data_IF_450445922077
#
_entry.id   IF_450445922077
#
_cell.length_a   1.000
_cell.length_b   1.000
_cell.length_c   1.000
_cell.angle_alpha   90.00
_cell.angle_beta   90.00
_cell.angle_gamma   90.00
#
_symmetry.space_group_name_H-M   'P 1'
#
loop_
_entity.id
_entity.type
_entity.pdbx_description
1 polymer ?
#
# COMPACT_ATOMS: atom_id res chain seq x y z
N UNK A 1 -12.98 9.44 3.68
CA UNK A 1 -12.07 8.79 4.51
C UNK A 1 -11.05 9.90 6.11
N UNK A 2 -10.93 9.16 6.68
CA UNK A 2 -9.98 9.82 8.03
C UNK A 2 -8.71 9.28 7.87
N UNK A 3 -7.92 10.91 6.79
CA UNK A 3 -6.26 10.18 5.93
C UNK A 3 -5.73 10.09 7.83
N UNK A 4 -5.45 10.78 8.66
CA UNK A 4 -4.80 11.09 9.86
C UNK A 4 -5.27 11.17 11.08
N UNK A 5 -5.24 10.66 12.41
CA UNK A 5 -5.42 11.48 13.48
C UNK A 5 -4.31 11.98 13.83
N UNK A 6 -4.33 13.28 14.89
CA UNK A 6 -3.09 13.52 15.47
C UNK A 6 -3.25 13.81 16.95
N UNK A 7 -2.07 13.15 17.51
CA UNK A 7 -2.11 12.75 18.69
C UNK A 7 -1.39 13.52 19.43
N UNK A 8 -0.48 14.88 19.03
CA UNK A 8 0.35 15.53 19.80
C UNK A 8 -0.27 17.01 18.42
N UNK A 9 0.46 18.48 19.24
CA UNK A 9 0.49 19.80 19.00
C UNK A 9 0.97 19.59 17.63
N UNK A 10 2.34 18.85 17.93
CA UNK A 10 3.50 18.60 16.45
C UNK A 10 2.78 18.06 15.60
N UNK A 11 1.80 16.98 15.60
CA UNK A 11 1.26 16.25 14.73
C UNK A 11 0.50 16.87 13.77
N UNK A 12 -0.78 17.66 15.05
CA UNK A 12 -1.95 18.43 14.13
C UNK A 12 -1.26 19.15 13.29
N UNK A 13 0.15 20.17 13.36
CA UNK A 13 0.36 21.04 12.86
C UNK A 13 1.22 20.57 11.57
N UNK A 14 2.23 19.26 11.72
CA UNK A 14 2.33 18.46 10.34
C UNK A 14 0.18 18.35 9.50
N UNK A 15 -0.81 17.93 10.02
CA UNK A 15 -1.46 17.50 9.42
C UNK A 15 -2.05 18.96 8.73
N UNK A 16 -2.13 20.03 9.47
CA UNK A 16 -2.83 21.36 8.69
C UNK A 16 -1.80 21.56 7.60
N UNK A 17 -0.48 21.25 7.73
CA UNK A 17 0.33 21.39 6.30
C UNK A 17 -0.16 20.49 5.42
N UNK A 18 0.14 19.39 5.50
CA UNK A 18 -0.44 18.82 4.71
C UNK A 18 -1.89 18.71 4.14
N UNK A 19 -2.69 19.31 4.71
CA UNK A 19 -4.03 19.70 4.12
C UNK A 19 -4.18 20.47 2.98
N UNK A 20 -3.25 21.87 3.66
CA UNK A 20 -3.16 23.11 3.19
C UNK A 20 -2.50 22.42 1.53
N UNK A 21 -1.37 21.59 1.66
CA UNK A 21 -0.87 21.42 0.19
C UNK A 21 -1.69 20.57 -0.61
N UNK A 22 -2.42 19.14 0.41
CA UNK A 22 -3.67 18.65 -0.83
C UNK A 22 -4.61 19.96 -1.29
N UNK A 23 -5.05 21.00 -0.33
CA UNK A 23 -6.35 21.90 -0.93
C UNK A 23 -5.50 22.75 -2.25
N UNK A 24 -4.43 23.02 -2.09
CA UNK A 24 -3.72 23.48 -3.10
C UNK A 24 -3.09 22.61 -4.53
N UNK A 25 -3.65 21.38 -4.50
CA UNK A 25 -3.26 21.12 -5.45
C UNK A 25 -5.11 20.43 -6.12
N UNK A 26 -6.01 21.25 -5.20
CA UNK A 26 -7.26 20.62 -5.77
C UNK A 26 -7.98 19.53 -5.00
N UNK A 27 -7.45 19.25 -3.83
CA UNK A 27 -8.23 18.41 -2.95
C UNK A 27 -9.07 18.72 -2.01
N UNK A 28 -10.17 17.88 -2.06
CA UNK A 28 -11.00 18.52 -0.55
C UNK A 28 -10.48 17.58 0.63
N UNK A 29 -9.31 18.41 1.07
CA UNK A 29 -9.11 18.52 2.53
C UNK A 29 -9.78 18.78 3.68
N UNK A 30 -9.87 18.61 4.64
CA UNK A 30 -10.30 19.65 6.31
C UNK A 30 -9.77 18.64 6.87
N UNK A 31 -9.19 19.82 8.12
CA UNK A 31 -8.83 19.49 9.11
C UNK A 31 -10.10 19.52 10.26
N UNK A 32 -9.94 18.34 10.93
CA UNK A 32 -11.15 18.42 11.99
C UNK A 32 -10.34 18.33 13.53
N UNK A 33 -11.41 19.35 14.02
CA UNK A 33 -11.37 19.21 15.56
C UNK A 33 -11.47 18.43 16.72
N UNK A 34 -11.21 18.13 17.47
CA UNK A 34 -11.45 16.69 18.09
C UNK A 34 -13.40 16.58 18.06
N UNK A 35 -13.72 17.28 18.25
CA UNK A 35 -15.68 17.36 18.56
C UNK A 35 -16.00 16.60 17.25
N UNK A 36 -15.68 17.52 16.01
CA UNK A 36 -16.35 17.24 14.94
C UNK A 36 -15.78 15.82 14.48
N UNK A 37 -14.30 15.68 14.76
CA UNK A 37 -13.66 13.75 14.77
C UNK A 37 -14.95 12.82 15.44
N UNK A 38 -14.95 13.07 16.69
CA UNK A 38 -15.77 12.70 17.60
C UNK A 38 -17.44 12.41 16.76
N UNK A 39 -17.57 13.39 16.11
CA UNK A 39 -19.10 13.02 15.24
C UNK A 39 -19.67 12.40 13.71
N UNK A 40 -18.45 12.19 13.36
CA UNK A 40 -18.31 11.05 12.31
C UNK A 40 -17.58 9.89 13.04
N UNK A 41 -16.37 9.99 13.68
CA UNK A 41 -16.32 8.29 13.94
C UNK A 41 -16.79 7.90 15.55
N UNK A 42 -18.12 7.96 16.28
CA UNK A 42 -18.31 7.83 17.37
C UNK A 42 -18.06 6.99 18.29
N UNK A 43 -17.14 5.59 17.59
CA UNK A 43 -16.96 4.24 17.98
C UNK A 43 -15.46 4.30 18.40
N UNK A 44 -14.75 5.37 18.02
CA UNK A 44 -13.04 5.99 18.30
C UNK A 44 -12.88 6.38 20.20
N UNK A 45 -12.36 5.80 20.67
CA UNK A 45 -11.93 6.09 22.02
C UNK A 45 -11.00 7.07 21.71
N UNK A 46 -11.38 8.81 21.55
CA UNK A 46 -10.68 9.79 21.70
C UNK A 46 -9.86 10.72 23.11
N UNK A 47 -10.76 9.89 24.28
CA UNK A 47 -9.97 10.05 25.41
C UNK A 47 -9.55 9.76 26.40
N UNK A 48 -8.38 8.22 24.96
CA UNK A 48 -7.72 7.35 25.95
C UNK A 48 -6.59 8.04 26.54
N UNK A 49 -6.33 8.35 27.94
CA UNK A 49 -4.84 9.01 28.40
C UNK A 49 -4.08 8.51 28.00
N UNK A 50 -3.20 7.27 27.22
CA UNK A 50 -2.05 7.19 26.52
C UNK A 50 -2.09 7.31 25.20
N UNK A 51 -2.86 7.34 24.29
CA UNK A 51 -2.89 7.93 22.91
C UNK A 51 -4.53 8.92 22.52
N UNK A 52 -4.26 9.84 23.16
CA UNK A 52 -5.51 11.54 22.98
C UNK A 52 -5.22 11.70 21.66
N UNK A 53 -6.50 11.54 21.18
CA UNK A 53 -6.86 12.34 19.89
C UNK A 53 -7.19 13.92 19.92
N UNK A 54 -6.35 14.88 19.21
CA UNK A 54 -6.68 15.86 19.33
C UNK A 54 -7.62 16.67 18.16
N UNK A 55 -7.82 16.02 17.18
CA UNK A 55 -8.39 16.27 15.69
C UNK A 55 -7.99 14.81 14.46
N UNK A 56 -8.18 15.82 13.66
CA UNK A 56 -7.93 14.36 12.51
C UNK A 56 -7.78 15.55 10.93
N UNK A 57 -7.35 14.95 9.51
CA UNK A 57 -7.60 15.09 8.70
C UNK A 57 -8.26 14.63 7.72
N UNK A 58 -9.65 15.11 7.14
CA UNK A 58 -10.42 14.52 6.57
C UNK A 58 -9.90 14.38 4.91
N UNK A 59 -10.11 13.49 4.45
CA UNK A 59 -10.28 13.52 2.87
C UNK A 59 -11.71 13.38 2.03
N UNK A 60 -12.39 14.21 1.76
CA UNK A 60 -13.62 13.78 1.87
C UNK A 60 -13.72 12.64 0.57
N UNK A 61 -13.42 12.98 -0.81
CA UNK A 61 -13.02 12.50 -1.91
C UNK A 61 -12.65 11.03 -1.71
N UNK A 62 -11.59 10.65 -0.67
CA UNK A 62 -10.97 9.26 -0.73
C UNK A 62 -11.36 8.40 -0.28
N UNK A 63 -11.75 6.77 -0.71
CA UNK A 63 -12.40 6.46 -1.10
C UNK A 63 -11.18 4.53 -1.17
N UNK A 64 -11.88 3.46 -1.34
CA UNK A 64 -11.12 2.24 -0.73
C UNK A 64 -11.08 1.78 -2.42
N UNK A 65 -10.02 1.32 -2.63
CA UNK A 65 -9.79 0.31 -4.22
C UNK A 65 -9.66 -1.00 -3.93
N UNK A 66 -10.76 -1.82 -4.49
CA UNK A 66 -10.27 -3.22 -4.11
C UNK A 66 -9.54 -3.57 -5.14
N UNK A 67 -8.01 -3.71 -4.33
CA UNK A 67 -6.84 -4.47 -5.06
C UNK A 67 -7.40 -5.33 -5.94
N UNK A 68 -8.08 -6.41 -5.62
CA UNK A 68 -8.20 -7.54 -6.60
C UNK A 68 -8.30 -7.35 -7.99
N UNK A 69 -9.59 -5.99 -7.70
CA UNK A 69 -10.44 -6.09 -9.24
C UNK A 69 -9.06 -5.37 -10.07
N UNK A 70 -8.52 -3.98 -9.25
CA UNK A 70 -7.39 -3.36 -9.74
C UNK A 70 -6.43 -4.25 -10.74
N UNK A 71 -6.17 -5.06 -9.87
CA UNK A 71 -5.02 -6.02 -10.20
C UNK A 71 -5.26 -6.97 -11.69
N UNK A 72 -6.69 -7.22 -11.48
CA UNK A 72 -7.68 -7.68 -12.46
C UNK A 72 -7.50 -7.07 -13.82
N UNK A 73 -7.76 -6.09 -13.56
CA UNK A 73 -7.94 -4.65 -14.62
C UNK A 73 -6.76 -4.24 -15.40
N UNK A 74 -5.83 -4.56 -14.62
CA UNK A 74 -4.39 -4.73 -15.86
C UNK A 74 -4.02 -5.54 -16.31
N UNK A 75 -4.14 -6.90 -15.67
CA UNK A 75 -4.02 -8.08 -16.08
C UNK A 75 -5.07 -8.19 -17.66
N UNK A 76 -6.53 -8.16 -17.22
CA UNK A 76 -6.70 -8.27 -18.48
C UNK A 76 -6.39 -6.84 -19.95
N UNK A 77 -6.06 -5.99 -18.90
CA UNK A 77 -5.68 -4.79 -20.22
C UNK A 77 -4.51 -5.22 -20.68
N UNK A 78 -3.71 -6.07 -20.07
CA UNK A 78 -2.33 -6.48 -20.85
C UNK A 78 -2.60 -7.70 -21.95
N UNK A 79 -3.20 -8.78 -21.45
CA UNK A 79 -3.82 -9.78 -21.81
C UNK A 79 -4.50 -9.05 -23.66
N UNK A 80 -5.17 -8.06 -23.50
CA UNK A 80 -5.56 -7.39 -24.44
C UNK A 80 -4.66 -7.05 -25.87
N UNK A 81 -3.22 -6.81 -24.82
CA UNK A 81 -2.15 -6.23 -25.65
C UNK A 81 -1.61 -7.44 -26.27
N UNK A 82 -1.52 -8.42 -25.79
CA UNK A 82 -1.06 -9.97 -26.37
C UNK A 82 0.38 -10.10 -25.39
N UNK A 83 0.25 -9.80 -24.37
CA UNK A 83 0.45 -10.53 -23.09
C UNK A 83 0.28 -11.75 -22.79
N UNK A 84 1.52 -12.64 -22.80
CA UNK A 84 0.95 -13.73 -21.83
C UNK A 84 1.01 -13.88 -20.32
N UNK A 85 0.29 -14.23 -19.66
CA UNK A 85 0.16 -14.04 -18.77
C UNK A 85 0.25 -15.81 -18.05
N UNK A 86 1.25 -16.16 -17.45
CA UNK A 86 1.44 -17.49 -16.79
C UNK A 86 1.17 -17.48 -15.59
N UNK A 87 0.17 -18.16 -15.00
CA UNK A 87 -0.16 -17.70 -13.61
C UNK A 87 0.42 -19.60 -12.69
N UNK A 88 0.66 -19.31 -11.99
CA UNK A 88 1.83 -20.97 -10.80
C UNK A 88 2.74 -20.91 -11.46
N UNK A 89 3.48 -20.12 -12.00
CA UNK A 89 4.68 -20.26 -12.73
C UNK A 89 5.68 -19.51 -11.50
N UNK A 90 6.43 -20.14 -10.66
CA UNK A 90 7.44 -19.70 -10.06
C UNK A 90 9.03 -19.65 -10.74
N UNK A 91 9.38 -18.36 -10.12
CA UNK A 91 10.87 -18.27 -10.89
C UNK A 91 11.62 -19.25 -9.96
N UNK A 92 12.63 -20.07 -9.92
CA UNK A 92 13.57 -20.75 -9.69
C UNK A 92 14.94 -20.91 -9.44
N UNK A 93 15.19 -19.64 -10.69
CA UNK A 93 16.71 -19.01 -11.09
C UNK A 93 16.70 -18.74 -12.30
N UNK A 94 17.90 -17.83 -12.72
CA UNK A 94 18.17 -17.20 -13.94
C UNK A 94 19.16 -18.30 -14.71
N UNK A 95 19.01 -17.96 -16.40
CA UNK A 95 20.26 -18.39 -16.75
C UNK A 95 20.77 -17.14 -17.17
N UNK A 96 21.91 -17.98 -17.10
CA UNK A 96 23.38 -16.72 -17.22
C UNK A 96 23.99 -17.05 -18.28
N UNK A 97 24.22 -16.63 -19.25
CA UNK A 97 25.47 -16.44 -20.11
C UNK A 97 26.17 -15.68 -20.61
N UNK A 98 27.83 -15.65 -20.35
CA UNK A 98 28.49 -14.63 -20.54
C UNK A 98 28.00 -13.37 -19.48
N UNK A 99 27.60 -13.47 -18.34
CA UNK A 99 27.13 -12.08 -17.61
C UNK A 99 26.35 -11.75 -17.57
N UNK A 100 25.79 -11.97 -18.67
CA UNK A 100 24.11 -11.83 -19.22
C UNK A 100 23.00 -12.39 -18.95
N UNK A 101 21.80 -11.91 -18.02
CA UNK A 101 20.67 -12.74 -18.09
C UNK A 101 20.01 -12.91 -18.95
N UNK A 102 19.50 -14.38 -19.83
CA UNK A 102 18.99 -14.88 -21.10
C UNK A 102 17.83 -15.41 -20.77
N UNK A 103 17.60 -15.85 -19.36
CA UNK A 103 16.28 -16.03 -19.28
C UNK A 103 16.12 -16.25 -17.96
N UNK A 104 14.72 -17.02 -17.39
CA UNK A 104 14.39 -17.65 -16.39
C UNK A 104 14.25 -19.36 -16.29
N UNK A 105 14.77 -19.98 -14.87
CA UNK A 105 14.44 -21.00 -15.10
C UNK A 105 13.05 -20.68 -13.55
N UNK A 106 12.19 -22.16 -13.99
CA UNK A 106 10.96 -21.96 -13.98
C UNK A 106 10.39 -23.40 -13.09
N UNK A 107 9.39 -23.61 -11.96
CA UNK A 107 8.94 -24.76 -11.80
C UNK A 107 7.98 -25.25 -13.33
N UNK A 108 7.55 -24.72 -14.19
CA UNK A 108 7.14 -25.26 -15.90
C UNK A 108 8.21 -25.04 -16.69
N UNK A 109 9.45 -25.12 -16.69
CA UNK A 109 10.21 -24.76 -17.64
C UNK A 109 11.08 -24.00 -17.57
N UNK A 110 12.15 -23.57 -18.55
CA UNK A 110 13.33 -22.40 -18.97
C UNK A 110 12.19 -21.60 -20.16
N UNK A 111 12.24 -20.19 -19.90
CA UNK A 111 11.60 -19.23 -20.63
C UNK A 111 13.29 -18.43 -20.98
N UNK A 112 12.55 -18.11 -22.40
CA UNK A 112 14.23 -17.27 -22.97
C UNK A 112 13.49 -15.86 -23.04
N UNK A 113 14.51 -15.09 -22.99
CA UNK A 113 14.56 -13.11 -23.11
C UNK A 113 15.38 -12.35 -22.71
N UNK A 114 15.40 -11.76 -24.36
CA UNK A 114 16.36 -10.31 -24.30
C UNK A 114 16.54 -9.75 -23.18
N UNK A 115 15.56 -9.59 -22.31
CA UNK A 115 14.92 -8.51 -21.16
C UNK A 115 14.45 -9.08 -20.33
N UNK A 116 14.79 -8.38 -19.05
CA UNK A 116 13.65 -9.62 -17.81
C UNK A 116 13.54 -7.88 -17.13
N UNK A 117 12.41 -8.09 -16.69
CA UNK A 117 11.67 -6.78 -15.67
C UNK A 117 11.63 -7.91 -14.36
N UNK A 118 12.18 -6.97 -12.83
CA UNK A 118 12.04 -7.76 -11.76
C UNK A 118 10.68 -6.61 -11.62
N UNK A 119 9.59 -7.28 -10.77
CA UNK A 119 8.49 -6.88 -10.28
C UNK A 119 7.93 -7.59 -9.23
N UNK A 120 8.28 -7.83 -8.40
CA UNK A 120 8.37 -8.62 -7.24
C UNK A 120 7.83 -8.46 -5.41
N UNK A 121 7.99 -7.34 -5.64
CA UNK A 121 7.60 -6.37 -4.07
C UNK A 121 8.66 -7.17 -3.17
N UNK A 122 8.12 -7.82 -1.74
CA UNK A 122 8.55 -8.24 -0.96
C UNK A 122 9.64 -9.43 -1.17
N UNK A 123 9.65 -9.78 -2.56
CA UNK A 123 10.14 -10.94 -2.94
C UNK A 123 12.09 -10.77 -3.59
N UNK A 124 11.69 -8.77 -3.63
CA UNK A 124 13.08 -8.07 -4.00
C UNK A 124 14.42 -8.85 -4.41
N UNK A 125 14.93 -9.14 -3.31
CA UNK A 125 15.88 -9.36 -2.57
C UNK A 125 16.33 -11.03 -2.91
N UNK A 126 15.46 -11.65 -2.84
CA UNK A 126 15.04 -13.26 -3.18
C UNK A 126 15.53 -13.74 -4.15
N UNK A 127 15.00 -12.86 -5.22
CA UNK A 127 14.82 -13.13 -6.72
C UNK A 127 16.25 -12.20 -7.45
N UNK A 128 16.77 -10.96 -6.78
CA UNK A 128 17.73 -10.31 -7.28
C UNK A 128 18.70 -11.07 -6.98
N UNK A 129 19.30 -12.19 -5.52
CA UNK A 129 20.40 -12.68 -5.28
C UNK A 129 20.43 -14.04 -6.32
N UNK A 130 19.58 -14.08 -6.82
CA UNK A 130 19.73 -15.65 -8.39
C UNK A 130 20.45 -15.02 -9.32
N UNK A 131 20.65 -13.61 -9.58
CA UNK A 131 21.47 -12.96 -10.72
C UNK A 131 22.33 -12.35 -10.51
N UNK A 132 22.80 -13.01 -8.80
CA UNK A 132 24.29 -12.26 -7.66
C UNK A 132 24.05 -11.00 -7.47
N UNK A 133 23.05 -10.23 -7.45
CA UNK A 133 23.37 -9.01 -7.02
C UNK A 133 22.73 -8.55 -5.43
N UNK A 134 23.10 -7.88 -4.71
CA UNK A 134 22.59 -7.67 -3.26
C UNK A 134 22.04 -6.56 -3.40
N UNK A 135 21.06 -6.21 -2.98
CA UNK A 135 20.02 -4.76 -2.78
C UNK A 135 19.86 -4.23 -1.42
N UNK A 136 20.25 -3.38 -0.68
CA UNK A 136 20.01 -2.54 0.46
C UNK A 136 17.97 -2.95 0.07
N UNK A 137 17.82 -4.23 0.36
CA UNK A 137 16.09 -3.89 0.71
C UNK A 137 15.63 -5.23 1.63
N UNK A 138 14.95 -5.18 2.72
CA UNK A 138 14.33 -5.89 3.76
C UNK A 138 13.45 -6.06 3.36
N UNK A 139 12.26 -7.38 3.57
CA UNK A 139 11.03 -6.96 3.55
C UNK A 139 10.90 -7.34 5.26
N UNK A 140 9.59 -6.52 5.24
CA UNK A 140 8.67 -7.10 6.57
C UNK A 140 7.62 -7.23 6.44
N UNK A 141 7.10 -8.78 7.67
CA UNK A 141 5.96 -9.03 7.59
C UNK A 141 5.04 -7.37 8.09
N UNK A 142 4.04 -7.45 7.12
CA UNK A 142 2.99 -6.65 7.58
C UNK A 142 1.62 -7.31 8.32
N UNK A 143 0.74 -7.57 9.14
CA UNK A 143 -0.43 -8.15 9.41
C UNK A 143 -1.68 -7.46 9.40
N UNK A 144 -2.44 -8.31 8.30
CA UNK A 144 -3.74 -7.69 7.82
C UNK A 144 -4.65 -8.52 8.93
N UNK A 145 -6.53 -8.22 9.38
CA UNK A 145 -7.02 -8.80 10.03
C UNK A 145 -8.49 -8.01 9.27
N UNK A 146 -9.39 -9.28 8.95
CA UNK A 146 -10.63 -9.43 8.72
C UNK A 146 -11.61 -9.85 9.40
N UNK A 147 -12.45 -8.98 9.63
CA UNK A 147 -13.79 -9.11 10.88
C UNK A 147 -14.76 -10.13 9.81
N UNK A 148 -15.33 -10.97 10.55
CA UNK A 148 -16.58 -11.55 10.36
C UNK A 148 -17.34 -10.58 9.54
N UNK A 149 -18.48 -11.63 8.32
CA UNK A 149 -19.10 -10.54 7.71
C UNK A 149 -19.91 -9.94 8.75
N UNK A 150 -20.06 -8.42 9.01
CA UNK A 150 -20.91 -7.69 9.83
C UNK A 150 -21.31 -7.03 8.90
N UNK A 151 -22.76 -5.74 9.64
CA UNK A 151 -23.17 -4.56 8.85
C UNK A 151 -22.32 -3.58 8.86
N UNK A 152 -22.41 -2.73 7.86
CA UNK A 152 -21.44 -2.11 7.77
C UNK A 152 -21.84 -0.70 8.64
N UNK A 153 -20.97 -0.79 9.54
CA UNK A 153 -21.14 0.29 11.00
C UNK A 153 -19.85 1.23 10.94
N UNK A 154 -19.06 1.13 9.98
CA UNK A 154 -17.72 2.70 10.38
C UNK A 154 -17.90 3.19 8.70
N UNK A 155 -18.33 4.06 8.17
CA UNK A 155 -18.39 4.89 6.75
C UNK A 155 -16.56 5.18 6.13
N UNK A 156 -15.77 5.15 7.09
CA UNK A 156 -14.68 5.45 6.40
C UNK A 156 -13.80 4.60 6.95
N UNK A 157 -12.51 4.81 6.19
CA UNK A 157 -11.69 4.70 6.77
C UNK A 157 -10.64 5.59 7.21
N UNK A 158 -9.85 4.89 8.76
CA UNK A 158 -9.56 5.90 9.49
C UNK A 158 -7.92 5.20 10.01
N UNK A 159 -7.11 5.68 9.58
CA UNK A 159 -5.96 5.74 9.58
C UNK A 159 -5.40 6.25 11.35
N UNK A 160 -4.06 5.95 11.61
CA UNK A 160 -3.97 6.07 12.85
C UNK A 160 -2.05 6.76 12.82
N UNK A 161 -1.87 7.54 12.11
CA UNK A 161 -0.45 8.23 12.34
C UNK A 161 0.71 7.65 11.68
N UNK A 162 0.89 8.53 10.39
CA UNK A 162 1.69 7.73 9.46
C UNK A 162 3.62 7.68 10.25
N UNK A 163 3.57 7.63 11.21
CA UNK A 163 4.51 7.62 12.48
C UNK A 163 5.04 6.56 12.97
N UNK A 164 3.92 5.61 13.05
CA UNK A 164 3.82 4.24 13.25
C UNK A 164 4.57 2.92 12.49
N UNK A 165 4.58 3.64 10.62
CA UNK A 165 5.40 2.64 10.16
C UNK A 165 7.02 3.00 10.13
N UNK A 166 8.11 1.80 11.15
CA UNK A 166 9.33 1.95 11.07
C UNK A 166 9.65 0.69 11.48
#
# INVERSE_FOLDING_TARGET
>A
CIRDSGHSDGQMDGLARRGNMMISQGDDAELLSKEELSELVPYVNQDDPRFPIYGGLLHKRGGTARHDAVAWGYARAADRHGVDIIQNCEVTGMVINNGRITGLQTNQGIIMADKIGMAVAGRTSQVASMAGLKLPIESHVLQAFVSEGLKPCIDCEISWGAELFY
#
